data_IF_693307259470
#
_entry.id   IF_693307259470
#
_cell.length_a   1.000
_cell.length_b   1.000
_cell.length_c   1.000
_cell.angle_alpha   90.00
_cell.angle_beta   90.00
_cell.angle_gamma   90.00
#
_symmetry.space_group_name_H-M   'P 1'
#
loop_
_entity.id
_entity.type
_entity.pdbx_description
1 polymer ?
#
# COMPACT_ATOMS: atom_id res chain seq x y z
N UNK A 1 -20.39 -13.70 -19.64
CA UNK A 1 -19.26 -14.01 -20.33
C UNK A 1 -18.20 -14.95 -19.25
N UNK A 2 -17.92 -16.11 -20.11
CA UNK A 2 -17.92 -17.02 -19.43
C UNK A 2 -15.97 -17.32 -19.01
N UNK A 3 -15.48 -17.86 -18.01
CA UNK A 3 -14.19 -17.41 -17.58
C UNK A 3 -13.23 -17.89 -18.25
N UNK A 4 -11.82 -17.63 -18.88
CA UNK A 4 -10.80 -18.11 -19.69
C UNK A 4 -10.49 -19.30 -19.34
N UNK A 5 -10.62 -20.58 -20.21
CA UNK A 5 -10.22 -21.76 -20.08
C UNK A 5 -8.93 -21.66 -18.90
N UNK A 6 -8.01 -21.46 -18.94
CA UNK A 6 -7.13 -21.31 -18.05
C UNK A 6 -7.09 -21.21 -17.01
N UNK A 7 -7.84 -20.24 -16.56
CA UNK A 7 -8.36 -20.48 -14.50
C UNK A 7 -8.94 -21.28 -14.75
N UNK A 8 -9.92 -22.15 -14.94
CA UNK A 8 -10.65 -23.55 -14.50
C UNK A 8 -9.43 -24.78 -15.05
N UNK A 9 -8.51 -24.45 -15.90
CA UNK A 9 -7.21 -25.41 -15.49
C UNK A 9 -6.26 -25.47 -14.18
N UNK A 10 -6.42 -24.45 -14.00
CA UNK A 10 -5.39 -24.01 -12.50
C UNK A 10 -6.00 -24.62 -11.56
N UNK A 11 -7.26 -23.96 -11.40
CA UNK A 11 -8.13 -24.63 -10.07
C UNK A 11 -8.15 -26.03 -10.09
N UNK A 12 -8.22 -27.02 -11.13
CA UNK A 12 -8.31 -28.70 -11.31
C UNK A 12 -7.00 -29.10 -11.25
N UNK A 13 -5.65 -28.57 -11.43
CA UNK A 13 -4.61 -29.42 -11.58
C UNK A 13 -3.90 -29.11 -9.97
N UNK A 14 -4.53 -27.63 -9.40
CA UNK A 14 -4.26 -27.25 -7.89
C UNK A 14 -4.63 -27.64 -6.25
N UNK A 15 -5.87 -28.78 -7.47
CA UNK A 15 -6.43 -29.08 -6.11
C UNK A 15 -7.37 -28.52 -5.33
N UNK A 16 -7.27 -26.74 -5.41
CA UNK A 16 -8.26 -25.64 -4.82
C UNK A 16 -9.12 -26.14 -4.55
N UNK A 17 -9.87 -27.63 -4.93
CA UNK A 17 -11.61 -27.48 -4.61
C UNK A 17 -12.39 -28.11 -3.42
N UNK A 18 -11.25 -27.42 -2.53
CA UNK A 18 -11.38 -27.32 -0.80
C UNK A 18 -11.40 -26.29 -0.05
N UNK A 19 -10.49 -24.85 -0.50
CA UNK A 19 -10.13 -23.72 0.32
C UNK A 19 -11.35 -22.64 -0.20
N UNK A 20 -11.53 -23.03 -1.65
CA UNK A 20 -11.97 -21.62 -2.34
C UNK A 20 -12.77 -22.33 -3.69
N UNK A 21 -14.24 -22.47 -3.11
CA UNK A 21 -15.28 -22.25 -4.14
C UNK A 21 -15.93 -20.67 -4.42
N UNK A 22 -15.13 -20.63 -5.35
CA UNK A 22 -15.74 -19.03 -6.53
C UNK A 22 -17.33 -19.92 -7.15
N UNK A 23 -18.46 -19.49 -6.53
CA UNK A 23 -19.56 -20.04 -7.07
C UNK A 23 -19.68 -19.19 -8.54
N UNK A 24 -19.63 -19.94 -9.40
CA UNK A 24 -19.73 -19.67 -10.85
C UNK A 24 -20.93 -19.15 -11.49
N UNK A 25 -21.80 -18.81 -10.28
CA UNK A 25 -23.34 -18.07 -10.46
C UNK A 25 -23.95 -17.08 -9.16
N UNK A 26 -23.40 -16.42 -9.13
CA UNK A 26 -24.21 -15.22 -8.33
C UNK A 26 -25.51 -14.40 -9.52
N UNK A 27 -26.67 -14.24 -8.73
CA UNK A 27 -27.55 -13.64 -9.55
C UNK A 27 -26.89 -11.76 -9.60
N UNK A 28 -26.01 -11.79 -9.71
CA UNK A 28 -25.95 -10.04 -9.63
C UNK A 28 -26.11 -9.73 -11.85
N UNK A 29 -26.65 -10.70 -12.21
CA UNK A 29 -26.86 -9.85 -13.68
C UNK A 29 -27.92 -8.90 -12.99
N UNK A 30 -28.47 -8.16 -12.13
CA UNK A 30 -28.77 -6.78 -11.71
C UNK A 30 -28.08 -6.22 -10.71
N UNK A 31 -26.92 -6.44 -10.54
CA UNK A 31 -26.58 -5.25 -9.88
C UNK A 31 -25.37 -4.70 -10.49
N UNK A 32 -25.80 -3.45 -11.36
CA UNK A 32 -25.36 -2.42 -12.58
C UNK A 32 -24.22 -1.24 -11.23
N UNK A 33 -23.60 -1.90 -10.32
CA UNK A 33 -22.76 -0.95 -9.95
C UNK A 33 -21.31 -1.57 -9.42
N UNK A 34 -20.28 -0.83 -9.81
CA UNK A 34 -18.84 -0.56 -9.86
C UNK A 34 -18.20 -1.52 -9.33
N UNK A 35 -17.22 -2.32 -9.48
CA UNK A 35 -15.86 -3.02 -8.53
C UNK A 35 -15.95 -4.15 -7.78
N UNK A 36 -17.00 -3.90 -7.49
CA UNK A 36 -17.16 -5.82 -6.45
C UNK A 36 -17.52 -7.11 -7.12
N UNK A 37 -16.94 -8.25 -6.33
CA UNK A 37 -16.57 -9.20 -6.63
C UNK A 37 -17.26 -10.38 -4.73
N UNK A 38 -18.13 -10.63 -5.28
CA UNK A 38 -18.90 -11.71 -4.35
C UNK A 38 -17.70 -12.97 -4.44
N UNK A 39 -17.37 -13.49 -3.29
CA UNK A 39 -15.98 -14.82 -3.14
C UNK A 39 -16.73 -15.69 -2.25
N UNK A 40 -16.86 -16.99 -2.15
CA UNK A 40 -17.69 -17.45 -1.17
C UNK A 40 -16.38 -17.99 -0.34
N UNK A 41 -15.89 -18.05 0.80
CA UNK A 41 -14.88 -18.26 1.84
C UNK A 41 -15.61 -19.58 2.54
N UNK A 42 -14.46 -20.91 3.20
CA UNK A 42 -14.73 -21.59 3.94
C UNK A 42 -13.68 -21.64 4.97
N UNK A 43 -14.14 -20.94 6.11
CA UNK A 43 -13.51 -20.89 7.24
C UNK A 43 -13.12 -21.82 8.15
N UNK A 44 -13.10 -23.41 7.67
CA UNK A 44 -12.79 -24.37 8.41
C UNK A 44 -11.04 -24.27 7.89
N UNK A 45 -10.50 -23.89 7.43
CA UNK A 45 -9.60 -23.92 7.03
C UNK A 45 -8.37 -23.17 7.65
N UNK A 46 -6.86 -23.21 7.79
CA UNK A 46 -5.90 -22.55 8.15
C UNK A 46 -5.87 -21.11 7.31
N UNK A 47 -5.95 -20.09 8.45
CA UNK A 47 -5.53 -18.77 8.12
C UNK A 47 -4.38 -18.78 6.68
N UNK A 48 -2.97 -19.20 7.12
CA UNK A 48 -2.15 -18.96 6.15
C UNK A 48 -2.62 -19.81 4.60
N UNK A 49 -3.46 -20.76 4.57
CA UNK A 49 -3.58 -21.20 3.11
C UNK A 49 -4.65 -20.09 2.35
N UNK A 50 -5.68 -20.08 3.51
CA UNK A 50 -6.62 -19.04 2.90
C UNK A 50 -6.18 -17.66 2.09
N UNK A 51 -5.38 -17.20 2.93
CA UNK A 51 -4.15 -15.90 2.40
C UNK A 51 -3.23 -16.21 1.22
N UNK A 52 -3.23 -17.44 1.14
CA UNK A 52 -2.25 -17.98 -0.01
C UNK A 52 -3.03 -18.01 -1.24
N UNK A 53 -3.99 -18.99 -0.75
CA UNK A 53 -5.17 -19.41 -2.27
C UNK A 53 -5.74 -17.56 -2.45
N UNK A 54 -5.82 -16.72 -1.56
CA UNK A 54 -6.46 -15.68 -2.18
C UNK A 54 -5.40 -14.76 -3.19
N UNK A 55 -4.36 -14.59 -2.11
CA UNK A 55 -3.02 -13.95 -2.92
C UNK A 55 -2.89 -14.72 -4.52
N UNK A 56 -2.75 -15.74 -4.56
CA UNK A 56 -2.49 -16.55 -5.69
C UNK A 56 -4.36 -16.05 -6.91
N UNK A 57 -5.08 -16.09 -6.13
CA UNK A 57 -6.52 -15.85 -7.22
C UNK A 57 -7.01 -14.27 -7.43
N UNK A 58 -6.51 -13.34 -6.69
CA UNK A 58 -6.44 -12.18 -7.11
C UNK A 58 -5.95 -11.19 -7.86
N UNK A 59 -5.05 -11.67 -8.69
CA UNK A 59 -4.09 -11.13 -10.02
C UNK A 59 -4.91 -11.91 -11.16
N UNK A 60 -5.65 -13.51 -10.85
CA UNK A 60 -6.54 -13.47 -11.90
C UNK A 60 -7.91 -13.26 -12.03
N UNK A 61 -8.63 -12.38 -11.01
CA UNK A 61 -9.65 -11.94 -11.00
C UNK A 61 -9.70 -10.61 -11.58
N UNK A 62 -8.85 -9.89 -11.00
CA UNK A 62 -8.45 -8.37 -11.67
C UNK A 62 -8.36 -8.74 -13.22
N UNK A 63 -7.52 -9.55 -13.93
CA UNK A 63 -7.60 -10.13 -15.31
C UNK A 63 -8.51 -9.90 -16.07
N UNK A 64 -9.35 -10.94 -15.32
CA UNK A 64 -10.93 -11.29 -15.95
C UNK A 64 -12.04 -10.10 -15.99
N UNK A 65 -11.87 -9.33 -15.32
CA UNK A 65 -12.61 -8.08 -14.71
C UNK A 65 -12.31 -7.00 -15.53
N UNK A 66 -11.16 -7.33 -16.34
CA UNK A 66 -10.13 -5.81 -16.93
C UNK A 66 -10.15 -4.53 -15.64
N UNK A 67 -9.56 -5.21 -14.33
CA UNK A 67 -9.03 -4.08 -13.48
C UNK A 67 -7.67 -3.76 -13.26
N UNK A 68 -7.49 -2.57 -13.16
CA UNK A 68 -5.33 -2.32 -12.89
C UNK A 68 -5.90 -2.77 -11.25
N UNK A 69 -4.93 -2.77 -10.74
CA UNK A 69 -4.31 -2.60 -9.50
C UNK A 69 -4.00 -1.45 -9.29
N UNK A 70 -4.54 -0.68 -8.40
CA UNK A 70 -4.04 0.70 -8.22
C UNK A 70 -2.98 0.78 -7.42
N UNK A 71 -2.55 -0.16 -6.83
CA UNK A 71 -1.42 -0.46 -5.56
C UNK A 71 -0.34 -1.32 -5.75
N UNK A 72 0.79 -1.04 -6.27
CA UNK A 72 2.16 -1.73 -5.91
C UNK A 72 2.64 -1.34 -4.65
N UNK A 73 1.48 -1.12 -3.68
CA UNK A 73 2.22 -1.42 -2.05
C UNK A 73 2.70 -2.40 -1.79
N UNK A 74 3.94 -2.77 -1.93
CA UNK A 74 4.62 -3.81 -1.35
C UNK A 74 4.22 -3.54 0.16
N UNK A 75 3.45 -4.27 0.68
CA UNK A 75 2.88 -4.01 1.89
C UNK A 75 3.63 -5.38 2.60
N UNK A 76 4.72 -5.47 3.22
CA UNK A 76 5.08 -6.06 4.94
C UNK A 76 6.59 -6.03 5.51
N UNK A 77 7.26 -5.55 4.87
CA UNK A 77 8.94 -5.37 5.38
C UNK A 77 9.06 -4.08 5.41
N UNK A 78 8.38 -3.11 4.23
CA UNK A 78 8.78 -1.95 3.98
C UNK A 78 8.23 -1.09 5.20
N UNK A 79 7.04 -0.75 6.34
CA UNK A 79 6.22 -0.54 7.04
C UNK A 79 7.04 0.30 7.97
N UNK A 80 8.04 -0.59 8.71
CA UNK A 80 8.70 -0.77 9.69
C UNK A 80 9.69 0.15 9.62
N UNK A 81 10.34 -0.16 8.48
CA UNK A 81 11.53 0.92 8.38
C UNK A 81 11.00 2.33 7.61
N UNK A 82 10.12 2.28 7.14
CA UNK A 82 9.75 3.38 6.69
C UNK A 82 9.01 4.47 8.10
N UNK A 83 8.37 3.38 9.32
CA UNK A 83 8.15 3.75 10.57
C UNK A 83 9.53 5.15 11.15
N UNK A 84 10.59 3.70 11.10
CA UNK A 84 11.54 4.24 11.67
C UNK A 84 12.39 5.80 10.83
N UNK A 85 12.28 5.43 9.79
CA UNK A 85 13.11 6.95 8.76
C UNK A 85 11.90 8.08 9.31
N UNK A 86 10.68 7.84 9.33
CA UNK A 86 9.76 9.33 9.52
C UNK A 86 10.28 10.03 11.15
N UNK A 87 10.63 9.33 12.11
CA UNK A 87 10.85 9.17 13.49
C UNK A 87 12.38 10.10 13.12
N UNK A 88 13.89 8.94 12.31
CA UNK A 88 14.74 9.48 12.43
C UNK A 88 15.29 10.73 11.46
N UNK A 89 14.74 10.93 10.34
CA UNK A 89 14.43 11.91 9.33
C UNK A 89 13.68 12.95 10.24
N UNK A 90 13.22 13.05 11.36
CA UNK A 90 12.11 13.87 11.23
C UNK A 90 10.94 14.77 10.31
N UNK A 91 10.42 13.83 9.85
CA UNK A 91 9.76 14.47 8.65
C UNK A 91 8.25 14.88 8.75
N UNK A 92 7.75 14.60 9.93
CA UNK A 92 6.56 15.83 10.34
C UNK A 92 7.39 16.71 10.59
N UNK A 93 8.42 17.13 11.82
CA UNK A 93 9.17 18.81 12.09
C UNK A 93 9.56 19.45 10.28
N UNK A 94 9.83 18.70 9.64
CA UNK A 94 10.20 19.08 8.17
C UNK A 94 9.88 19.74 7.03
N UNK A 95 8.15 18.20 7.32
CA UNK A 95 7.13 18.60 6.04
C UNK A 95 6.90 20.49 6.75
N UNK A 96 6.69 20.98 7.75
CA UNK A 96 6.12 21.95 8.72
C UNK A 96 6.81 22.96 8.60
N UNK A 97 8.15 23.17 8.46
CA UNK A 97 9.25 24.23 8.40
C UNK A 97 9.27 24.05 6.57
N UNK A 98 9.01 23.00 5.59
CA UNK A 98 8.68 23.01 4.07
C UNK A 98 7.45 23.89 4.35
N UNK A 99 6.25 23.82 4.47
CA UNK A 99 5.11 24.55 4.22
C UNK A 99 5.05 26.01 4.89
N UNK A 100 5.70 26.16 6.30
CA UNK A 100 5.46 27.42 7.05
C UNK A 100 6.48 28.14 5.99
N UNK A 101 7.84 27.71 5.38
CA UNK A 101 8.47 28.52 4.09
C UNK A 101 8.06 29.10 3.02
N UNK A 102 6.70 28.18 2.25
CA UNK A 102 5.99 27.83 1.44
C UNK A 102 5.28 29.07 1.60
N UNK A 103 4.24 29.03 2.99
CA UNK A 103 2.97 30.42 3.34
C UNK A 103 3.67 31.64 3.51
N UNK A 104 5.24 31.43 3.91
CA UNK A 104 5.59 33.07 4.15
C UNK A 104 6.98 33.44 2.81
N UNK A 105 6.59 32.57 1.92
CA UNK A 105 7.42 32.72 0.77
C UNK A 105 8.86 32.96 0.79
N UNK A 106 9.05 32.22 2.03
CA UNK A 106 10.95 32.42 2.51
C UNK A 106 11.70 31.25 1.74
N UNK A 107 13.09 31.33 1.70
CA UNK A 107 13.87 30.34 2.15
C UNK A 107 14.27 29.96 2.70
N UNK A 108 14.71 28.52 3.26
CA UNK A 108 15.01 27.28 4.42
C UNK A 108 16.43 26.89 3.74
N UNK A 109 17.23 27.57 4.05
CA UNK A 109 19.07 26.52 3.83
C UNK A 109 18.67 25.30 4.16
N UNK A 110 19.68 24.46 3.22
CA UNK A 110 19.54 22.82 4.36
C UNK A 110 20.28 23.08 5.11
N UNK A 111 21.36 24.23 5.64
CA UNK A 111 22.36 24.32 6.89
C UNK A 111 21.62 24.76 8.06
N UNK A 112 20.17 25.85 7.57
CA UNK A 112 19.58 25.96 8.42
C UNK A 112 18.61 25.16 9.01
N UNK A 113 17.98 23.80 8.42
CA UNK A 113 17.25 23.01 8.23
C UNK A 113 18.24 21.52 9.22
N UNK A 114 19.27 21.56 8.89
CA UNK A 114 20.08 20.66 9.74
C UNK A 114 20.38 21.52 11.17
N UNK A 115 20.87 22.41 11.45
CA UNK A 115 20.79 22.73 12.39
C UNK A 115 19.27 22.77 13.60
N UNK A 116 18.04 23.48 12.77
CA UNK A 116 17.04 23.27 13.20
C UNK A 116 16.32 22.07 13.81
N UNK A 117 16.79 21.11 12.63
CA UNK A 117 16.16 19.61 13.19
C UNK A 117 16.86 18.98 13.63
N UNK A 118 18.31 18.64 13.58
CA UNK A 118 19.47 17.97 14.04
C UNK A 118 20.47 18.72 14.91
N UNK A 119 19.79 19.09 15.81
CA UNK A 119 21.22 19.84 16.39
C UNK A 119 22.43 19.05 17.45
N UNK A 120 22.33 18.10 16.96
CA UNK A 120 23.40 16.96 17.31
C UNK A 120 24.74 17.18 16.10
N UNK A 121 24.06 17.25 15.13
CA UNK A 121 25.03 16.85 14.16
C UNK A 121 24.29 15.77 12.89
N UNK A 122 23.21 14.88 13.61
CA UNK A 122 22.86 13.66 12.87
C UNK A 122 22.98 13.93 11.47
N UNK A 123 22.41 15.01 11.01
CA UNK A 123 22.37 14.99 9.34
C UNK A 123 22.77 16.40 9.06
N UNK A 124 23.90 16.67 8.19
CA UNK A 124 24.30 17.71 7.23
C UNK A 124 23.40 18.32 6.61
N UNK A 125 23.78 19.76 5.95
CA UNK A 125 23.51 19.88 4.97
C UNK A 125 23.13 19.10 3.59
N UNK A 126 24.14 18.46 3.30
CA UNK A 126 24.33 17.63 2.21
C UNK A 126 23.17 15.96 2.32
N UNK A 127 23.56 15.74 3.77
CA UNK A 127 22.55 14.16 3.73
C UNK A 127 21.17 14.93 3.80
N UNK A 128 20.57 16.25 4.32
CA UNK A 128 19.33 16.28 3.80
C UNK A 128 19.21 16.40 2.65
N UNK A 129 20.08 17.19 1.59
CA UNK A 129 19.60 17.18 0.36
C UNK A 129 19.51 15.67 -0.63
N UNK A 130 20.44 14.72 -0.39
CA UNK A 130 20.61 13.73 -0.74
C UNK A 130 19.69 12.83 -0.44
N UNK A 131 19.60 12.49 0.99
CA UNK A 131 18.66 11.63 1.89
C UNK A 131 17.35 11.67 2.02
N UNK A 132 17.17 12.81 2.90
CA UNK A 132 15.88 13.03 3.38
C UNK A 132 14.81 14.01 1.75
N UNK A 133 15.29 14.58 1.67
CA UNK A 133 14.36 15.31 0.54
C UNK A 133 14.18 14.39 -0.14
N UNK A 134 14.57 13.51 -1.07
CA UNK A 134 14.27 12.51 -1.86
C UNK A 134 13.43 11.96 -1.06
N UNK A 135 13.47 10.96 0.03
CA UNK A 135 12.45 10.20 1.14
C UNK A 135 11.10 10.65 1.18
N UNK A 136 11.53 12.31 1.41
CA UNK A 136 9.97 12.93 1.25
C UNK A 136 9.06 13.25 0.28
N UNK A 137 9.86 13.43 -0.65
CA UNK A 137 9.46 13.37 -1.87
C UNK A 137 8.20 12.25 -2.18
N UNK A 138 9.37 11.02 -2.22
CA UNK A 138 8.87 9.64 -2.43
C UNK A 138 7.73 9.16 -1.34
N UNK A 139 7.75 9.76 -0.57
CA UNK A 139 6.60 9.38 0.91
C UNK A 139 5.46 9.79 0.62
N UNK A 140 5.51 11.34 0.09
CA UNK A 140 4.54 11.89 -0.68
C UNK A 140 3.34 10.79 -1.79
N UNK A 141 4.26 10.29 -2.37
CA UNK A 141 4.09 9.62 -3.88
C UNK A 141 3.40 8.31 -3.39
N UNK A 142 3.95 7.74 -2.33
CA UNK A 142 3.58 6.36 -2.05
C UNK A 142 2.75 6.28 -1.16
N UNK A 143 2.42 7.35 -0.32
CA UNK A 143 1.56 6.84 0.60
C UNK A 143 0.05 7.92 0.58
N UNK A 144 -1.09 7.87 -0.54
CA UNK A 144 -2.20 7.99 -0.13
C UNK A 144 -2.65 7.99 1.37
N UNK A 145 -3.78 9.23 1.43
CA UNK A 145 -4.25 9.40 2.89
C UNK A 145 -4.79 8.25 3.52
N UNK A 146 -5.20 7.41 2.17
CA UNK A 146 -6.36 6.47 2.67
C UNK A 146 -5.39 5.20 3.09
N UNK A 147 -4.19 5.25 2.93
CA UNK A 147 -3.06 4.43 3.70
C UNK A 147 -2.98 4.21 4.91
N UNK A 148 -2.52 5.65 5.03
CA UNK A 148 -2.62 6.02 6.56
C UNK A 148 -3.77 5.95 7.20
N UNK A 149 -5.12 6.71 6.74
CA UNK A 149 -6.35 5.90 7.70
C UNK A 149 -6.20 4.43 7.87
N UNK A 150 -5.93 3.69 7.14
CA UNK A 150 -6.15 2.75 7.33
C UNK A 150 -5.20 1.85 8.44
N UNK A 151 -3.80 2.41 8.11
CA UNK A 151 -2.60 1.61 9.31
C UNK A 151 -3.13 2.07 10.63
N UNK A 152 -3.36 3.63 10.64
CA UNK A 152 -3.52 4.39 11.93
C UNK A 152 -4.87 3.80 13.06
N UNK A 153 -5.91 3.43 12.22
CA UNK A 153 -6.83 2.22 12.77
C UNK A 153 -6.17 0.95 13.33
N UNK A 154 -5.19 0.27 12.47
CA UNK A 154 -4.87 -0.75 13.19
C UNK A 154 -3.52 -0.95 14.41
N UNK A 155 -3.82 0.29 14.52
CA UNK A 155 -2.54 0.23 16.14
C UNK A 155 -3.07 0.68 17.29
N UNK A 156 -4.49 0.72 17.13
CA UNK A 156 -5.14 0.37 18.86
C UNK A 156 -5.77 -0.37 18.90
#
# INVERSE_FOLDING_TARGET
MQLSKKAAHYIDENKINRSLRGQKRSVSKTISDNDQMHITLDLSWPDEILLSDLAALLPIWRMDLERKSENSCKLSNSWSVIKKKIFDYKILPMLDLMEWAKINNATITNRVLSLALFPNAEYDAIGIAQTIKPFIRNFSADFSIEILKRKAMDSF
#
